data_IF_931368060596
#
_entry.id   IF_931368060596
#
_cell.length_a   1.000
_cell.length_b   1.000
_cell.length_c   1.000
_cell.angle_alpha   90.00
_cell.angle_beta   90.00
_cell.angle_gamma   90.00
#
_symmetry.space_group_name_H-M   'P 1'
#
loop_
_entity.id
_entity.type
_entity.pdbx_description
1 polymer ?
#
# COMPACT_ATOMS: atom_id res chain seq x y z
N UNK A 1 -13.07 23.38 -1.34
CA UNK A 1 -14.02 24.03 -0.46
C UNK A 1 -13.67 25.62 -0.06
N UNK A 2 -14.29 26.45 0.07
CA UNK A 2 -14.22 28.06 0.53
C UNK A 2 -14.99 28.24 1.80
N UNK A 3 -14.29 29.48 2.58
CA UNK A 3 -14.81 30.12 3.44
C UNK A 3 -15.45 31.26 2.97
N UNK A 4 -15.75 31.75 1.58
CA UNK A 4 -16.18 32.99 1.24
C UNK A 4 -17.75 32.18 0.22
N UNK A 5 -17.52 33.73 -0.25
CA UNK A 5 -18.17 33.04 -1.37
C UNK A 5 -17.65 32.24 -2.48
N UNK A 6 -18.40 30.97 -3.51
CA UNK A 6 -17.79 30.72 -4.45
C UNK A 6 -17.56 31.08 -5.87
N UNK A 7 -18.00 32.06 -5.51
CA UNK A 7 -18.30 33.27 -7.06
C UNK A 7 -17.21 34.14 -6.65
N UNK A 8 -16.02 34.21 -5.95
CA UNK A 8 -15.19 35.29 -5.63
C UNK A 8 -13.74 34.51 -6.47
N UNK A 9 -13.99 33.53 -7.04
CA UNK A 9 -13.11 32.52 -6.61
C UNK A 9 -13.02 31.90 -8.80
N UNK A 10 -13.86 32.78 -9.10
CA UNK A 10 -13.74 32.11 -11.07
C UNK A 10 -12.93 32.94 -11.57
N UNK A 11 -11.89 33.48 -11.25
CA UNK A 11 -10.88 33.99 -11.85
C UNK A 11 -9.46 32.76 -11.31
N UNK A 12 -9.57 31.78 -10.72
CA UNK A 12 -8.55 30.46 -10.64
C UNK A 12 -8.77 29.53 -11.45
N UNK A 13 -7.77 28.57 -11.03
CA UNK A 13 -7.59 27.70 -12.46
C UNK A 13 -8.50 26.39 -11.60
N UNK A 14 -8.31 26.62 -10.24
CA UNK A 14 -8.77 25.24 -9.37
C UNK A 14 -9.69 26.11 -8.22
N UNK A 15 -11.12 25.84 -9.03
CA UNK A 15 -12.80 26.69 -8.06
C UNK A 15 -13.43 25.51 -6.84
N UNK A 16 -13.64 26.33 -5.66
CA UNK A 16 -14.23 25.75 -4.64
C UNK A 16 -15.20 25.93 -5.20
N UNK A 17 -15.97 23.98 -5.01
CA UNK A 17 -17.31 23.30 -5.62
C UNK A 17 -18.36 23.92 -4.75
N UNK A 18 -18.17 24.36 -3.53
CA UNK A 18 -19.12 24.59 -2.32
C UNK A 18 -18.55 25.97 -1.21
N UNK A 19 -18.89 26.00 -0.57
CA UNK A 19 -18.67 27.05 1.11
C UNK A 19 -19.29 26.37 1.59
N UNK A 20 -17.88 26.35 2.84
CA UNK A 20 -18.06 25.37 4.37
C UNK A 20 -18.80 26.08 4.81
N UNK A 21 -20.29 25.32 5.35
CA UNK A 21 -20.88 25.23 6.49
C UNK A 21 -20.43 25.90 8.32
N UNK A 22 -20.13 27.28 8.47
CA UNK A 22 -18.92 27.17 9.42
C UNK A 22 -20.69 27.00 10.79
N UNK A 23 -21.17 27.48 10.78
CA UNK A 23 -22.18 27.90 11.75
C UNK A 23 -22.34 26.31 11.84
N UNK A 24 -22.91 25.24 11.14
CA UNK A 24 -23.42 23.92 11.98
C UNK A 24 -21.87 23.42 12.74
N UNK A 25 -20.62 23.33 12.27
CA UNK A 25 -19.50 22.79 12.62
C UNK A 25 -19.26 24.07 14.44
N UNK A 26 -19.63 25.21 14.42
CA UNK A 26 -19.25 25.55 15.34
C UNK A 26 -20.95 25.15 16.48
N UNK A 27 -21.63 24.68 15.94
CA UNK A 27 -22.57 24.06 16.62
C UNK A 27 -23.10 22.92 17.08
N UNK A 28 -22.35 22.20 16.60
CA UNK A 28 -21.84 20.59 16.95
C UNK A 28 -20.69 20.46 17.45
N UNK A 29 -19.91 21.78 17.91
CA UNK A 29 -18.58 21.65 17.85
C UNK A 29 -18.12 20.08 18.85
N UNK A 30 -18.31 20.35 20.43
CA UNK A 30 -18.99 19.74 21.68
C UNK A 30 -19.14 18.46 21.06
N UNK A 31 -20.12 17.87 20.22
CA UNK A 31 -20.26 16.28 19.71
C UNK A 31 -19.24 15.83 18.89
N UNK A 32 -18.37 16.38 18.28
CA UNK A 32 -17.49 16.34 17.14
C UNK A 32 -16.10 15.76 18.12
N UNK A 33 -15.92 16.71 19.19
CA UNK A 33 -14.69 16.12 20.11
C UNK A 33 -15.00 15.53 21.43
N UNK A 34 -16.38 15.21 21.47
CA UNK A 34 -16.69 13.80 22.21
C UNK A 34 -16.50 12.64 21.51
N UNK A 35 -17.10 12.65 20.40
CA UNK A 35 -16.87 11.35 19.70
C UNK A 35 -15.14 11.47 19.26
N UNK A 36 -14.67 12.28 18.79
CA UNK A 36 -12.85 12.30 18.55
C UNK A 36 -12.36 11.56 20.05
N UNK A 37 -12.82 12.08 21.01
CA UNK A 37 -11.92 12.07 22.19
C UNK A 37 -12.46 9.98 22.73
N UNK A 38 -13.04 9.70 22.22
CA UNK A 38 -13.72 8.67 22.66
C UNK A 38 -13.39 7.66 21.81
N UNK A 39 -13.00 8.34 20.14
CA UNK A 39 -12.18 7.00 19.43
C UNK A 39 -11.17 7.09 19.79
N UNK A 40 -10.52 8.54 20.17
CA UNK A 40 -9.00 8.32 20.46
C UNK A 40 -8.25 7.78 22.03
N UNK A 41 -9.58 7.39 22.71
CA UNK A 41 -9.57 6.91 24.33
C UNK A 41 -10.16 5.49 23.62
N UNK A 42 -10.01 4.62 22.88
CA UNK A 42 -10.74 3.50 22.20
C UNK A 42 -12.07 3.11 23.17
N UNK A 43 -12.78 3.82 23.46
CA UNK A 43 -13.54 3.43 24.71
C UNK A 43 -15.09 3.08 23.75
N UNK A 44 -14.81 3.21 22.28
CA UNK A 44 -15.69 3.14 21.45
C UNK A 44 -15.00 3.06 19.60
N UNK A 45 -15.76 1.99 18.85
CA UNK A 45 -15.31 1.38 17.78
C UNK A 45 -15.95 2.85 16.57
N UNK A 46 -15.27 2.80 15.71
CA UNK A 46 -15.38 3.72 14.88
C UNK A 46 -17.09 3.27 13.79
N UNK A 47 -17.20 1.74 13.83
CA UNK A 47 -18.37 1.24 13.78
C UNK A 47 -19.41 1.37 14.12
N UNK A 48 -19.23 1.09 15.49
CA UNK A 48 -20.59 1.36 16.60
C UNK A 48 -20.98 3.31 16.07
N UNK A 49 -20.11 4.11 16.10
CA UNK A 49 -20.46 5.90 15.95
C UNK A 49 -20.72 6.07 14.39
N UNK A 50 -20.64 5.18 13.61
CA UNK A 50 -21.03 4.98 12.33
C UNK A 50 -22.27 4.81 12.22
N UNK A 51 -22.24 3.55 12.56
CA UNK A 51 -23.68 3.15 13.12
C UNK A 51 -25.04 4.06 13.51
N UNK A 52 -24.19 4.46 14.82
CA UNK A 52 -25.60 5.57 15.38
C UNK A 52 -25.93 6.34 14.89
N UNK A 53 -24.30 7.34 14.50
CA UNK A 53 -24.40 8.67 13.59
C UNK A 53 -25.84 8.36 12.37
N UNK A 54 -25.60 7.41 11.81
CA UNK A 54 -26.72 6.60 10.84
C UNK A 54 -28.04 6.58 10.64
N UNK A 55 -28.18 5.47 12.08
CA UNK A 55 -29.26 5.22 12.56
C UNK A 55 -30.50 6.04 12.62
N UNK A 56 -29.96 7.36 13.49
CA UNK A 56 -30.77 8.84 13.48
C UNK A 56 -31.11 9.61 11.90
N UNK A 57 -32.22 9.57 11.76
CA UNK A 57 -32.50 9.92 10.23
C UNK A 57 -31.68 10.82 9.55
N UNK A 58 -31.68 10.54 8.17
CA UNK A 58 -30.74 11.28 7.12
C UNK A 58 -30.57 12.69 7.67
N UNK A 59 -31.05 13.48 8.64
CA UNK A 59 -30.44 14.92 9.55
C UNK A 59 -29.86 15.22 10.33
N UNK A 60 -29.10 13.73 10.86
CA UNK A 60 -28.37 14.06 12.21
C UNK A 60 -27.08 15.55 11.60
N UNK A 61 -27.27 16.36 12.68
CA UNK A 61 -26.36 17.43 12.67
C UNK A 61 -25.10 17.19 12.74
N UNK A 62 -24.53 16.27 13.34
CA UNK A 62 -23.39 16.22 14.03
C UNK A 62 -22.96 15.29 12.89
N UNK A 63 -23.62 14.14 12.60
CA UNK A 63 -23.21 14.05 11.52
C UNK A 63 -22.72 14.31 10.34
N UNK A 64 -23.25 15.70 9.78
CA UNK A 64 -22.98 16.71 8.46
C UNK A 64 -22.13 17.72 9.23
N UNK A 65 -21.82 18.04 10.08
CA UNK A 65 -20.86 19.01 11.12
C UNK A 65 -19.69 17.69 11.00
N UNK A 66 -19.43 16.81 11.24
CA UNK A 66 -18.08 15.43 10.60
C UNK A 66 -18.00 15.68 9.25
N UNK A 67 -19.07 15.57 8.53
CA UNK A 67 -18.40 15.74 7.12
C UNK A 67 -18.00 16.89 6.76
N UNK A 68 -18.83 18.09 6.96
CA UNK A 68 -18.05 19.49 6.77
C UNK A 68 -16.58 19.95 6.97
N UNK A 69 -16.43 19.01 8.61
CA UNK A 69 -15.58 19.58 8.91
C UNK A 69 -14.22 18.49 7.94
N UNK A 70 -14.72 17.14 7.85
CA UNK A 70 -13.72 16.56 6.96
C UNK A 70 -13.46 16.62 5.40
N UNK A 71 -14.46 17.60 4.85
CA UNK A 71 -13.98 18.48 3.47
C UNK A 71 -13.10 19.47 3.66
N UNK A 72 -13.23 20.03 4.80
CA UNK A 72 -12.18 21.06 4.83
C UNK A 72 -10.84 20.45 5.22
N UNK A 73 -10.31 19.32 6.25
CA UNK A 73 -9.32 18.67 6.07
C UNK A 73 -8.64 18.50 4.51
N UNK A 74 -10.06 16.95 3.72
CA UNK A 74 -9.77 16.93 2.19
C UNK A 74 -9.13 18.18 1.73
N UNK A 75 -10.19 19.37 1.75
CA UNK A 75 -9.29 20.48 0.82
C UNK A 75 -8.06 20.89 0.98
N UNK A 76 -7.61 21.26 1.88
CA UNK A 76 -6.13 21.52 2.40
C UNK A 76 -5.10 20.39 1.97
N UNK A 77 -5.79 19.13 2.21
CA UNK A 77 -4.69 17.96 2.00
C UNK A 77 -4.58 18.27 0.42
N UNK A 78 -5.58 18.13 -0.46
CA UNK A 78 -5.71 18.13 -2.19
C UNK A 78 -4.56 19.42 -2.21
N UNK A 79 -5.39 20.53 -1.79
CA UNK A 79 -4.18 21.16 -2.14
C UNK A 79 -2.86 21.73 -2.02
N UNK A 80 -2.39 20.91 -1.34
CA UNK A 80 -0.75 20.29 -0.56
C UNK A 80 -0.44 19.72 -1.60
N UNK A 81 -1.26 18.87 -1.96
CA UNK A 81 -0.85 17.75 -2.72
C UNK A 81 -0.66 17.88 -4.12
N UNK A 82 -1.19 19.09 -4.54
CA UNK A 82 -1.29 19.57 -6.00
C UNK A 82 -0.01 20.06 -6.09
N UNK A 83 0.51 21.14 -5.26
CA UNK A 83 1.50 22.29 -4.94
C UNK A 83 2.81 21.04 -5.02
N UNK A 84 2.54 20.44 -3.79
CA UNK A 84 4.10 19.36 -3.56
C UNK A 84 3.81 18.55 -4.60
N UNK A 85 5.34 18.26 -5.41
CA UNK A 85 5.49 17.26 -6.21
C UNK A 85 5.98 15.89 -5.02
N UNK A 86 6.94 16.40 -4.24
CA UNK A 86 7.23 15.37 -3.10
C UNK A 86 5.83 14.69 -2.46
N UNK A 87 5.20 15.32 -1.99
CA UNK A 87 3.52 14.03 -1.46
C UNK A 87 3.15 13.47 -2.71
N UNK A 88 2.58 13.85 -3.98
CA UNK A 88 2.58 13.34 -5.11
C UNK A 88 3.60 12.34 -5.41
N UNK A 89 4.94 12.40 -5.43
CA UNK A 89 5.82 11.10 -4.91
C UNK A 89 5.68 10.29 -4.28
N UNK A 90 5.41 10.76 -3.02
CA UNK A 90 5.12 9.49 -2.03
C UNK A 90 3.61 8.80 -1.94
N UNK A 91 2.49 9.65 -2.04
CA UNK A 91 1.29 8.67 -2.68
C UNK A 91 1.64 7.73 -3.80
N UNK A 92 1.94 8.32 -4.83
CA UNK A 92 2.04 6.68 -6.19
C UNK A 92 2.64 5.85 -5.41
N UNK A 93 4.16 6.41 -4.74
CA UNK A 93 5.11 4.90 -4.39
C UNK A 93 4.38 4.48 -3.35
N UNK A 94 3.05 4.65 -2.39
CA UNK A 94 2.35 3.84 -1.56
C UNK A 94 1.33 3.21 -2.58
N UNK A 95 0.86 3.66 -3.26
CA UNK A 95 -0.17 3.52 -4.30
C UNK A 95 0.59 2.06 -5.04
N UNK A 96 2.00 2.62 -5.65
CA UNK A 96 2.22 1.38 -6.27
C UNK A 96 2.30 0.19 -5.89
N UNK A 97 2.80 0.27 -4.60
CA UNK A 97 3.16 -0.88 -3.98
C UNK A 97 1.75 -1.58 -3.43
N UNK A 98 1.02 -1.07 -3.03
CA UNK A 98 -0.32 -1.64 -2.98
C UNK A 98 -1.25 -2.33 -4.46
N UNK A 99 -0.87 -1.19 -5.49
CA UNK A 99 -1.27 -2.26 -6.54
C UNK A 99 -0.56 -3.32 -7.08
N UNK A 100 0.94 -3.40 -6.69
CA UNK A 100 1.91 -4.29 -7.44
C UNK A 100 0.98 -5.58 -6.23
N UNK A 101 1.31 -5.82 -5.06
CA UNK A 101 0.34 -6.82 -3.86
C UNK A 101 -0.86 -6.80 -4.28
N UNK A 102 -1.50 -5.89 -5.14
CA UNK A 102 -3.07 -6.80 -4.93
C UNK A 102 -2.60 -7.84 -6.84
N UNK A 103 -1.59 -7.14 -7.64
CA UNK A 103 -1.15 -8.26 -8.99
C UNK A 103 -0.69 -9.62 -8.69
N UNK A 104 0.10 -9.31 -7.23
CA UNK A 104 0.64 -10.50 -7.48
C UNK A 104 -0.79 -11.40 -6.65
N UNK A 105 -1.12 -11.21 -5.24
CA UNK A 105 -2.49 -11.55 -4.67
C UNK A 105 -3.62 -12.40 -5.70
N UNK A 106 -3.73 -11.17 -7.09
CA UNK A 106 -4.61 -12.04 -8.33
C UNK A 106 -3.94 -12.84 -8.94
N UNK A 107 -2.31 -12.93 -9.15
CA UNK A 107 -1.77 -14.07 -9.16
C UNK A 107 -1.95 -15.41 -8.73
N UNK A 108 -1.27 -15.22 -7.21
CA UNK A 108 -1.41 -16.17 -6.48
C UNK A 108 -2.89 -17.14 -6.66
N UNK A 109 -4.06 -15.90 -6.45
CA UNK A 109 -5.56 -16.44 -7.03
C UNK A 109 -5.73 -17.36 -8.08
N UNK A 110 -5.33 -17.04 -9.29
CA UNK A 110 -5.27 -17.58 -11.01
C UNK A 110 -4.49 -19.35 -11.01
N UNK A 111 -3.79 -19.61 -9.60
CA UNK A 111 -2.98 -20.31 -10.32
C UNK A 111 -3.56 -21.98 -9.73
N UNK A 112 -4.77 -21.99 -9.41
CA UNK A 112 -6.14 -23.01 -9.35
C UNK A 112 -6.71 -23.32 -10.63
N UNK A 113 -6.03 -22.89 -11.75
CA UNK A 113 -6.85 -23.09 -12.83
C UNK A 113 -7.95 -22.08 -13.41
N UNK A 114 -7.59 -20.41 -13.40
CA UNK A 114 -8.21 -19.87 -13.54
C UNK A 114 -9.72 -19.51 -12.68
N UNK A 115 -10.54 -20.43 -12.33
CA UNK A 115 -11.29 -21.25 -11.24
C UNK A 115 -10.81 -20.07 -9.73
N UNK A 116 -12.01 -18.56 -10.31
CA UNK A 116 -11.54 -17.98 -8.20
C UNK A 116 -11.65 -18.93 -7.90
N UNK A 117 -11.11 -18.77 -6.37
CA UNK A 117 -10.88 -20.02 -5.32
C UNK A 117 -12.70 -19.87 -5.04
N UNK A 118 -13.20 -21.01 -5.06
CA UNK A 118 -14.71 -20.90 -5.10
C UNK A 118 -14.80 -21.22 -3.93
N UNK A 119 -14.75 -20.37 -3.09
CA UNK A 119 -15.76 -20.71 -1.28
C UNK A 119 -17.23 -20.79 -1.74
N UNK A 120 -17.70 -21.50 -1.70
CA UNK A 120 -19.59 -21.69 -1.50
C UNK A 120 -19.68 -21.02 -0.35
N UNK A 121 -19.00 -21.35 0.59
CA UNK A 121 -19.31 -20.65 2.17
C UNK A 121 -17.73 -19.05 2.17
N UNK A 122 -18.77 -18.63 3.45
CA UNK A 122 -17.64 -17.14 3.55
C UNK A 122 -16.46 -17.82 4.34
N UNK A 123 -17.11 -19.00 5.28
CA UNK A 123 -15.45 -19.16 5.85
C UNK A 123 -14.56 -19.87 4.90
N UNK A 124 -14.55 -20.35 4.11
CA UNK A 124 -14.22 -21.23 2.72
C UNK A 124 -13.31 -19.59 2.25
N UNK A 125 -14.07 -18.77 2.06
CA UNK A 125 -13.29 -17.36 1.04
C UNK A 125 -12.51 -16.31 1.80
N UNK A 126 -12.84 -16.44 3.44
CA UNK A 126 -11.55 -16.38 4.59
C UNK A 126 -10.64 -16.90 4.65
N UNK A 127 -10.52 -18.17 4.46
CA UNK A 127 -9.40 -19.48 4.60
C UNK A 127 -8.68 -18.53 3.57
N UNK A 128 -9.35 -18.66 2.39
CA UNK A 128 -8.45 -18.89 0.92
C UNK A 128 -7.81 -17.54 0.82
N UNK A 129 -8.54 -16.01 1.15
CA UNK A 129 -7.91 -15.12 1.41
C UNK A 129 -6.75 -14.67 2.21
N UNK A 130 -6.61 -15.45 3.62
CA UNK A 130 -5.47 -16.01 4.45
C UNK A 130 -4.50 -16.58 3.64
N UNK A 131 -4.83 -17.45 2.85
CA UNK A 131 -3.82 -18.77 2.16
C UNK A 131 -2.98 -17.84 1.25
N UNK A 132 -3.81 -16.86 0.64
CA UNK A 132 -2.63 -16.02 -0.33
C UNK A 132 -2.27 -14.90 0.03
N UNK A 133 -3.04 -14.28 1.08
CA UNK A 133 -1.82 -13.39 1.91
C UNK A 133 -0.33 -13.94 2.70
N UNK A 134 -0.82 -15.32 2.87
CA UNK A 134 0.43 -16.10 3.48
C UNK A 134 1.52 -16.57 2.60
N UNK A 135 0.85 -16.57 1.69
CA UNK A 135 1.86 -17.49 0.09
C UNK A 135 2.39 -15.96 -0.43
N UNK A 136 1.28 -15.16 -0.61
CA UNK A 136 2.06 -13.35 -0.62
C UNK A 136 3.66 -12.68 -0.02
N UNK A 137 3.14 -13.12 1.61
CA UNK A 137 4.09 -12.89 2.28
C UNK A 137 5.41 -13.75 1.95
N UNK A 138 5.13 -15.13 2.40
CA UNK A 138 6.27 -16.08 2.19
C UNK A 138 7.07 -15.29 0.49
N UNK A 139 6.49 -15.64 -0.88
CA UNK A 139 7.09 -14.52 -1.62
C UNK A 139 8.12 -13.53 -1.58
N UNK A 140 7.40 -12.44 -0.79
CA UNK A 140 7.89 -11.24 -0.44
C UNK A 140 8.80 -11.11 0.48
N UNK A 141 8.63 -12.24 1.68
CA UNK A 141 9.89 -12.34 2.55
C UNK A 141 10.92 -12.80 2.04
N UNK A 142 11.17 -13.70 1.19
CA UNK A 142 12.10 -14.01 0.07
C UNK A 142 13.00 -13.43 -0.70
N UNK A 143 12.18 -12.57 -1.39
CA UNK A 143 12.24 -11.35 -1.83
C UNK A 143 13.71 -10.54 -1.64
N UNK A 144 12.68 -9.89 -0.29
CA UNK A 144 13.61 -9.43 0.21
C UNK A 144 14.78 -9.73 1.11
N UNK A 145 14.70 -10.81 1.16
CA UNK A 145 16.08 -11.51 1.96
C UNK A 145 17.19 -11.47 0.98
N UNK A 146 16.57 -11.50 -0.01
CA UNK A 146 17.91 -11.43 -1.44
C UNK A 146 18.09 -10.47 -1.51
N UNK A 147 17.33 -9.30 -1.45
CA UNK A 147 17.60 -8.44 -1.65
C UNK A 147 18.37 -7.66 -0.73
N UNK A 148 18.09 -8.19 0.89
CA UNK A 148 19.18 -7.22 1.49
C UNK A 148 20.23 -8.46 1.90
N UNK A 149 20.51 -9.13 1.23
CA UNK A 149 21.84 -9.86 1.11
C UNK A 149 22.60 -9.12 0.47
N UNK A 150 21.81 -9.16 -1.01
CA UNK A 150 22.93 -8.23 -2.16
C UNK A 150 23.10 -7.09 -2.03
N UNK A 151 22.26 -6.10 -1.03
CA UNK A 151 22.96 -5.11 -0.46
C UNK A 151 23.79 -5.24 0.30
N UNK A 152 23.84 -5.69 1.12
CA UNK A 152 24.70 -6.03 2.16
C UNK A 152 25.93 -6.20 1.86
N UNK A 153 26.30 -7.06 0.61
CA UNK A 153 27.19 -7.03 -0.14
C UNK A 153 27.87 -6.27 -1.18
N UNK A 154 26.91 -5.41 -1.70
CA UNK A 154 27.18 -4.00 -2.58
C UNK A 154 27.79 -2.93 -1.89
N UNK A 155 27.02 -3.01 -0.80
CA UNK A 155 27.12 -2.02 -0.02
C UNK A 155 28.55 -0.59 0.17
N UNK A 156 29.55 -2.03 0.70
CA UNK A 156 31.07 -1.41 0.49
C UNK A 156 32.20 -2.15 -0.88
N UNK A 157 31.53 -2.52 -1.88
CA UNK A 157 32.37 -2.43 -2.97
C UNK A 157 31.77 -2.04 -4.42
N UNK A 158 30.20 -1.57 -4.35
CA UNK A 158 29.66 -0.68 -4.80
C UNK A 158 28.65 0.00 -4.99
N UNK A 159 28.93 1.09 -4.58
CA UNK A 159 27.57 1.87 -3.52
C UNK A 159 26.12 2.24 -4.43
N UNK A 160 26.67 2.66 -6.09
CA UNK A 160 25.70 2.97 -7.17
C UNK A 160 24.61 1.86 -6.83
N UNK A 161 25.38 0.41 -7.13
CA UNK A 161 24.80 -0.94 -7.28
C UNK A 161 23.79 -1.22 -6.04
N UNK A 162 24.28 -0.43 -5.24
CA UNK A 162 23.62 -0.65 -3.47
C UNK A 162 22.32 0.07 -3.68
N UNK A 163 23.26 1.35 -4.03
CA UNK A 163 21.21 1.89 -4.54
C UNK A 163 20.77 1.48 -5.35
N UNK A 164 20.63 0.72 -6.66
CA UNK A 164 19.88 0.32 -7.28
C UNK A 164 19.25 -0.67 -6.77
N UNK A 165 19.68 -1.86 -6.11
CA UNK A 165 18.89 -2.68 -5.41
C UNK A 165 17.57 -2.00 -4.25
N UNK A 166 18.52 -1.36 -3.83
CA UNK A 166 17.47 -1.12 -2.49
C UNK A 166 16.14 -0.20 -3.15
N UNK A 167 16.13 -0.16 -4.63
CA UNK A 167 14.71 0.62 -5.40
C UNK A 167 13.84 -0.76 -6.07
N UNK A 168 14.66 -2.13 -5.87
CA UNK A 168 13.99 -3.15 -6.94
C UNK A 168 12.97 -3.32 -5.69
N UNK A 169 11.85 -3.53 -6.17
CA UNK A 169 10.60 -4.19 -5.40
C UNK A 169 10.61 -5.98 -4.98
N UNK A 170 10.45 -6.14 -3.60
CA UNK A 170 10.67 -6.94 -3.03
C UNK A 170 9.18 -7.66 -3.18
N UNK A 171 7.90 -7.05 -4.02
CA UNK A 171 6.90 -7.54 -4.38
C UNK A 171 6.57 -7.96 -5.49
N UNK A 172 8.03 -8.27 -6.78
CA UNK A 172 8.22 -8.31 -8.18
C UNK A 172 8.22 -10.11 -8.13
N UNK A 173 7.22 -10.77 -9.04
CA UNK A 173 6.72 -12.15 -8.44
C UNK A 173 6.90 -12.94 -9.96
N UNK A 174 7.33 -11.54 -11.35
CA UNK A 174 7.17 -12.05 -12.22
C UNK A 174 8.05 -13.63 -12.79
N UNK A 175 8.87 -13.47 -12.19
CA UNK A 175 10.02 -14.82 -11.91
C UNK A 175 9.88 -16.13 -11.22
N UNK A 176 8.74 -16.08 -10.65
CA UNK A 176 8.42 -17.04 -9.32
C UNK A 176 7.51 -18.09 -10.45
N UNK A 177 7.35 -19.12 -10.40
CA UNK A 177 6.40 -20.13 -11.17
C UNK A 177 5.27 -20.38 -10.35
N UNK A 178 4.39 -19.66 -10.83
CA UNK A 178 3.21 -20.03 -9.87
C UNK A 178 2.28 -21.12 -10.30
N UNK A 179 2.59 -21.47 -11.60
CA UNK A 179 1.50 -22.42 -12.77
C UNK A 179 2.26 -23.76 -12.33
N UNK A 180 2.22 -24.99 -12.15
CA UNK A 180 2.20 -26.32 -12.65
C UNK A 180 2.27 -27.26 -11.74
N UNK A 181 2.79 -28.78 -11.58
CA UNK A 181 2.64 -29.55 -10.66
C UNK A 181 3.66 -29.23 -9.57
N UNK A 182 2.86 -29.35 -8.41
CA UNK A 182 3.72 -29.60 -6.97
C UNK A 182 3.60 -30.31 -6.50
N UNK A 183 5.68 -31.26 -6.35
CA UNK A 183 5.46 -32.84 -5.43
C UNK A 183 5.83 -32.08 -4.25
N UNK A 184 5.33 -32.41 -2.92
CA UNK A 184 5.75 -31.94 -1.66
C UNK A 184 6.38 -33.11 -1.02
N UNK A 185 8.45 -32.87 -1.47
CA UNK A 185 9.47 -33.85 -1.16
C UNK A 185 9.38 -33.98 0.74
N UNK A 186 9.86 -35.11 1.00
CA UNK A 186 10.29 -34.98 2.23
C UNK A 186 11.12 -34.50 2.43
N UNK A 187 11.55 -33.72 3.72
CA UNK A 187 11.96 -32.60 4.02
C UNK A 187 13.63 -33.17 4.58
N UNK A 188 14.21 -33.69 3.27
CA UNK A 188 16.03 -34.03 3.56
C UNK A 188 16.74 -32.82 3.65
N UNK A 189 16.66 -31.81 2.89
CA UNK A 189 17.41 -30.60 2.86
C UNK A 189 16.77 -29.62 3.09
N UNK A 190 17.37 -28.82 4.18
CA UNK A 190 16.85 -27.06 4.15
C UNK A 190 17.46 -26.54 3.41
N UNK A 191 16.21 -25.28 2.98
CA UNK A 191 16.82 -24.76 1.20
C UNK A 191 17.96 -22.89 2.13
N UNK A 192 18.92 -23.82 1.92
CA UNK A 192 20.18 -21.93 2.29
C UNK A 192 19.76 -21.45 1.19
N UNK A 193 19.26 -20.46 1.66
CA UNK A 193 18.86 -18.99 1.39
C UNK A 193 20.22 -18.03 1.07
N UNK A 194 21.43 -18.33 1.98
CA UNK A 194 22.66 -17.79 1.95
C UNK A 194 23.32 -18.23 0.94
N UNK A 195 23.17 -19.79 0.41
CA UNK A 195 23.95 -20.46 -0.55
C UNK A 195 23.51 -19.69 -2.04
N UNK A 196 22.17 -19.98 -2.24
CA UNK A 196 20.98 -19.25 -2.95
C UNK A 196 21.75 -17.56 -3.51
N UNK A 197 22.16 -16.81 -2.23
CA UNK A 197 22.92 -15.44 -2.60
C UNK A 197 24.06 -15.50 -2.85
N UNK A 198 25.04 -16.36 -2.84
CA UNK A 198 26.01 -16.89 -3.22
C UNK A 198 26.41 -16.84 -4.33
N UNK A 199 25.59 -17.86 -5.19
CA UNK A 199 25.59 -17.96 -6.42
C UNK A 199 25.21 -16.64 -7.23
N UNK A 200 24.00 -16.46 -6.71
CA UNK A 200 23.60 -15.15 -7.54
C UNK A 200 25.15 -13.55 -7.82
N UNK A 201 25.88 -13.67 -6.58
CA UNK A 201 26.86 -13.04 -6.51
C UNK A 201 27.71 -13.67 -7.55
N UNK A 202 28.01 -14.92 -7.82
CA UNK A 202 29.36 -15.35 -8.50
C UNK A 202 28.76 -15.48 -9.78
N UNK A 203 27.31 -15.75 -10.28
CA UNK A 203 26.64 -15.41 -12.05
C UNK A 203 27.17 -14.10 -12.03
N UNK A 204 26.46 -13.14 -11.27
CA UNK A 204 27.04 -12.00 -11.69
C UNK A 204 28.30 -11.52 -11.87
N UNK A 205 29.73 -11.91 -11.82
CA UNK A 205 30.42 -11.95 -11.44
C UNK A 205 30.94 -12.20 -13.13
N UNK A 206 30.49 -13.23 -13.93
CA UNK A 206 30.43 -13.75 -14.97
C UNK A 206 29.92 -13.36 -15.97
N UNK A 207 28.70 -12.18 -15.52
CA UNK A 207 27.81 -11.91 -16.76
C UNK A 207 28.02 -9.91 -17.24
N UNK A 208 29.32 -9.82 -15.97
CA UNK A 208 29.66 -8.42 -15.71
C UNK A 208 31.47 -8.39 -16.01
N UNK A 209 31.67 -9.55 -17.06
CA UNK A 209 32.87 -9.69 -17.66
C UNK A 209 33.55 -8.49 -18.57
N UNK A 210 34.68 -7.35 -17.51
CA UNK A 210 34.72 -6.24 -18.10
C UNK A 210 36.06 -6.83 -19.52
N UNK A 211 35.54 -6.26 -20.72
CA UNK A 211 36.26 -6.08 -21.44
C UNK A 211 37.54 -4.95 -21.32
N UNK A 212 38.62 -4.95 -20.45
CA UNK A 212 39.58 -4.84 -20.49
C UNK A 212 40.37 -4.78 -21.27
N UNK A 213 40.35 -3.42 -22.40
CA UNK A 213 41.39 -3.08 -23.06
C UNK A 213 42.38 -2.44 -22.85
N UNK A 214 43.72 -3.45 -22.93
CA UNK A 214 45.03 -2.81 -22.37
C UNK A 214 45.15 -4.09 -24.17
N UNK A 215 45.74 -3.04 -25.04
CA UNK A 215 46.99 -2.98 -25.53
C UNK A 215 48.18 -4.07 -25.27
N UNK A 216 48.12 -4.90 -26.90
CA UNK A 216 49.48 -4.40 -26.64
C UNK A 216 49.62 -4.78 -28.38
#
# INVERSE_FOLDING_TARGET
MCFGNVADYDHYLIKPSKAVDKQLIIKEWDNVQRIMASLALKTTTQSTVVRKLSTVKKTNPTLKALIALDEIVMTDYILGYIDSLEDRRAVQKALNRGESYHQLSSAIAKTNGGKMINGKNEIELDINAECIRLTANIIIHHNATILSGLYQHYKALNPEKAKEIIRWSPVAWKFVNLIGNYEFYKKDKDLDIQEVIRLLIENSKSDFGLKSSSTD
#
